data_IF_218352646452
#
_entry.id   IF_218352646452
#
_cell.length_a   1.000
_cell.length_b   1.000
_cell.length_c   1.000
_cell.angle_alpha   90.00
_cell.angle_beta   90.00
_cell.angle_gamma   90.00
#
_symmetry.space_group_name_H-M   'P 1'
#
loop_
_entity.id
_entity.type
_entity.pdbx_description
1 polymer ?
#
# COMPACT_ATOMS: atom_id res chain seq x y z
N UNK A 1 19.02 -16.76 -0.19
CA UNK A 1 18.94 -15.22 -1.04
C UNK A 1 18.44 -14.54 0.28
N UNK A 2 19.20 -13.20 0.44
CA UNK A 2 18.91 -12.24 1.94
C UNK A 2 17.02 -11.89 1.70
N UNK A 3 16.80 -12.40 2.91
CA UNK A 3 15.36 -11.40 2.91
C UNK A 3 15.17 -10.20 2.81
N UNK A 4 14.23 -9.86 2.18
CA UNK A 4 13.43 -8.46 1.72
C UNK A 4 12.56 -8.09 2.20
N UNK A 5 12.17 -8.95 2.73
CA UNK A 5 10.46 -8.33 3.33
C UNK A 5 10.57 -9.58 4.80
N UNK A 6 9.71 -8.84 5.83
CA UNK A 6 9.63 -9.55 6.82
C UNK A 6 8.44 -9.53 7.20
N UNK A 7 7.93 -10.66 7.71
CA UNK A 7 6.28 -10.63 8.27
C UNK A 7 6.30 -11.30 9.42
N UNK A 8 5.36 -10.73 10.04
CA UNK A 8 4.96 -11.21 12.20
C UNK A 8 3.39 -10.63 11.70
N UNK A 9 3.01 -11.58 12.32
CA UNK A 9 1.33 -11.85 12.98
C UNK A 9 1.04 -11.98 14.10
N UNK A 10 0.64 -10.66 14.32
CA UNK A 10 -0.12 -10.72 15.79
C UNK A 10 -1.38 -10.32 16.39
N UNK A 11 -2.06 -10.96 16.67
CA UNK A 11 -3.44 -10.60 17.41
C UNK A 11 -4.79 -10.20 15.58
N UNK A 12 -4.20 -10.78 14.72
CA UNK A 12 -4.83 -10.08 13.67
C UNK A 12 -4.20 -8.82 12.68
N UNK A 13 -2.82 -8.59 13.49
CA UNK A 13 -2.28 -7.25 12.59
C UNK A 13 -1.22 -8.11 12.20
N UNK A 14 -1.04 -8.25 11.05
CA UNK A 14 0.24 -8.46 10.00
C UNK A 14 1.32 -6.98 10.25
N UNK A 15 2.34 -6.99 10.57
CA UNK A 15 3.67 -6.05 10.27
C UNK A 15 4.34 -6.43 9.33
N UNK A 16 4.14 -5.79 8.33
CA UNK A 16 5.67 -5.96 7.14
C UNK A 16 6.24 -4.87 6.68
N UNK A 17 7.41 -5.54 7.11
CA UNK A 17 8.86 -4.78 7.21
C UNK A 17 9.81 -4.92 5.73
N UNK A 18 10.22 -3.92 5.28
CA UNK A 18 11.47 -3.85 4.13
C UNK A 18 12.70 -4.36 5.28
N UNK A 19 13.85 -4.95 4.65
CA UNK A 19 14.88 -5.20 5.76
C UNK A 19 15.95 -5.04 5.05
N UNK A 20 16.07 -4.48 4.03
CA UNK A 20 16.97 -4.02 3.47
C UNK A 20 17.77 -2.88 3.37
N UNK A 21 17.74 -2.10 5.05
CA UNK A 21 18.12 -0.53 5.94
C UNK A 21 19.29 -0.54 5.22
N UNK A 22 20.59 -1.07 4.32
CA UNK A 22 21.81 -0.75 3.78
C UNK A 22 21.70 0.39 2.70
N UNK A 23 20.80 -0.25 2.36
CA UNK A 23 20.17 0.53 0.53
C UNK A 23 18.63 1.23 0.81
N UNK A 24 18.43 1.54 1.75
CA UNK A 24 17.23 2.08 2.26
C UNK A 24 15.83 1.67 1.69
N UNK A 25 16.06 0.50 1.56
CA UNK A 25 15.51 -0.70 1.03
C UNK A 25 14.61 -0.15 -0.52
N UNK A 26 15.85 -0.01 -1.20
CA UNK A 26 15.55 0.51 -3.00
C UNK A 26 15.30 -1.09 -3.01
N UNK A 27 14.80 -0.81 -4.51
CA UNK A 27 13.84 -2.01 -5.40
C UNK A 27 14.85 -2.76 -6.41
N UNK A 28 15.64 -3.51 -5.49
CA UNK A 28 16.07 -4.34 -6.81
C UNK A 28 14.92 -5.75 -6.93
N UNK A 29 15.56 -6.88 -7.51
CA UNK A 29 14.74 -7.79 -8.31
C UNK A 29 14.23 -8.39 -6.90
N UNK A 30 14.84 -8.65 -6.46
CA UNK A 30 14.50 -9.54 -5.32
C UNK A 30 13.18 -8.96 -4.32
N UNK A 31 13.60 -7.57 -4.25
CA UNK A 31 12.50 -7.14 -3.00
C UNK A 31 11.41 -6.96 -3.93
N UNK A 32 11.37 -6.19 -5.37
CA UNK A 32 9.84 -7.11 -6.59
C UNK A 32 9.01 -8.40 -6.10
N UNK A 33 9.75 -9.29 -6.30
CA UNK A 33 9.25 -10.78 -6.46
C UNK A 33 9.09 -10.77 -4.49
N UNK A 34 9.75 -10.37 -3.41
CA UNK A 34 9.63 -9.99 -2.36
C UNK A 34 7.97 -9.74 -1.47
N UNK A 35 7.94 -8.23 -2.32
CA UNK A 35 7.07 -7.52 -2.09
C UNK A 35 5.43 -8.45 -3.07
N UNK A 36 5.45 -9.09 -4.49
CA UNK A 36 4.61 -9.49 -4.84
C UNK A 36 4.39 -10.95 -4.19
N UNK A 37 5.05 -12.04 -3.44
CA UNK A 37 4.84 -12.95 -2.46
C UNK A 37 4.36 -12.55 -1.30
N UNK A 38 4.44 -11.55 -1.03
CA UNK A 38 3.85 -10.88 0.49
C UNK A 38 2.38 -10.73 0.18
N UNK A 39 2.07 -10.50 -1.08
CA UNK A 39 0.51 -9.63 -0.62
C UNK A 39 0.00 -11.02 -1.34
N UNK A 40 0.32 -11.85 -1.70
CA UNK A 40 -0.13 -13.02 -2.23
C UNK A 40 -0.39 -14.15 -1.39
N UNK A 41 0.84 -14.00 0.07
CA UNK A 41 0.58 -14.81 1.14
C UNK A 41 -0.11 -13.81 1.88
N UNK A 42 -0.66 -12.83 2.16
CA UNK A 42 -1.55 -12.42 2.97
C UNK A 42 -2.83 -12.61 2.24
N UNK A 43 -3.03 -12.53 0.93
CA UNK A 43 -4.41 -12.56 0.85
C UNK A 43 -5.06 -14.14 1.49
N UNK A 44 -4.38 -15.13 1.53
CA UNK A 44 -4.70 -16.18 1.66
C UNK A 44 -4.91 -16.66 2.70
N UNK A 45 -3.78 -15.89 3.99
CA UNK A 45 -3.51 -16.07 5.68
C UNK A 45 -4.88 -15.48 5.90
N UNK A 46 -5.30 -16.58 6.81
CA UNK A 46 -6.53 -16.96 7.74
C UNK A 46 -6.20 -16.28 8.74
N UNK A 47 -6.88 -15.18 9.62
CA UNK A 47 -6.57 -14.27 10.95
C UNK A 47 -5.89 -13.18 10.72
N UNK A 48 -5.55 -12.78 9.58
CA UNK A 48 -5.37 -11.58 9.27
C UNK A 48 -6.35 -10.32 9.01
N UNK A 49 -6.60 -9.52 9.96
CA UNK A 49 -7.64 -8.16 9.83
C UNK A 49 -7.16 -6.83 9.11
N UNK A 50 -5.70 -6.32 9.29
CA UNK A 50 -5.04 -5.42 8.98
C UNK A 50 -3.36 -5.69 8.55
N UNK A 51 -2.98 -4.84 8.17
CA UNK A 51 -1.25 -4.61 7.64
C UNK A 51 -0.90 -3.53 7.75
N UNK A 52 0.46 -3.72 8.50
CA UNK A 52 1.14 -2.08 8.54
C UNK A 52 2.27 -2.29 7.86
N UNK A 53 2.34 -1.89 6.45
CA UNK A 53 3.35 -1.72 5.37
C UNK A 53 4.42 -0.33 6.09
N UNK A 54 6.34 -0.74 6.94
CA UNK A 54 6.93 -0.30 7.03
C UNK A 54 8.64 -0.57 6.42
N UNK A 55 9.56 0.24 6.56
CA UNK A 55 10.69 0.47 6.04
C UNK A 55 11.81 0.08 7.60
N UNK A 56 12.48 -0.78 7.49
CA UNK A 56 13.74 -0.34 8.74
C UNK A 56 14.77 0.22 8.47
N UNK A 57 15.40 0.61 9.55
CA UNK A 57 16.50 2.02 8.67
C UNK A 57 15.91 3.05 9.11
N UNK A 58 16.69 4.05 7.66
CA UNK A 58 16.31 5.32 7.96
C UNK A 58 15.52 5.68 6.80
N UNK A 59 15.00 5.13 6.15
CA UNK A 59 14.19 5.23 4.77
C UNK A 59 12.95 4.38 4.98
N UNK A 60 11.41 4.29 4.86
CA UNK A 60 10.67 3.67 4.37
C UNK A 60 10.93 3.28 3.07
N UNK A 61 11.44 3.71 1.29
CA UNK A 61 11.90 3.24 0.62
C UNK A 61 12.57 4.15 -0.73
N UNK A 62 14.01 4.15 -1.07
CA UNK A 62 14.36 4.97 -1.60
C UNK A 62 14.02 4.93 -3.09
N UNK A 63 13.11 3.59 -3.47
CA UNK A 63 12.96 3.48 -4.85
C UNK A 63 13.83 2.63 -5.40
N UNK A 64 13.84 2.79 -7.30
CA UNK A 64 14.53 1.44 -7.67
C UNK A 64 16.10 1.31 -7.25
N UNK A 65 16.82 0.20 -7.62
CA UNK A 65 18.28 0.42 -6.94
C UNK A 65 19.44 1.19 -7.93
N UNK A 66 19.70 1.61 -7.54
CA UNK A 66 20.75 2.71 -8.45
C UNK A 66 21.90 1.44 -9.14
N UNK A 67 22.35 0.00 -8.65
CA UNK A 67 22.56 -0.67 -9.50
C UNK A 67 22.22 -0.71 -10.87
N UNK A 68 20.80 -1.36 -10.61
CA UNK A 68 20.37 -1.27 -11.96
C UNK A 68 20.01 -0.08 -12.94
N UNK A 69 20.19 0.97 -12.80
CA UNK A 69 20.19 2.19 -13.93
C UNK A 69 22.24 1.93 -14.30
N UNK A 70 23.00 1.48 -13.59
CA UNK A 70 24.30 1.32 -13.82
C UNK A 70 24.26 0.04 -15.02
N UNK A 71 23.50 -0.96 -15.01
CA UNK A 71 23.52 -2.37 -15.69
C UNK A 71 22.64 -1.58 -17.15
N UNK A 72 21.94 -0.67 -17.03
CA UNK A 72 20.97 -0.24 -18.35
C UNK A 72 22.19 0.48 -19.22
N UNK A 73 23.37 1.32 -18.31
CA UNK A 73 24.22 2.28 -19.24
C UNK A 73 25.07 1.45 -19.85
N UNK A 74 25.47 0.20 -19.56
CA UNK A 74 26.49 -0.63 -19.05
C UNK A 74 25.96 -1.48 -20.94
N UNK A 75 24.64 -1.83 -20.78
CA UNK A 75 24.53 -3.29 -21.38
C UNK A 75 23.88 -2.95 -22.77
N UNK A 76 22.51 -1.73 -22.49
CA UNK A 76 21.73 -1.56 -23.77
C UNK A 76 20.42 -2.26 -22.78
N UNK A 77 20.36 -2.90 -21.60
CA UNK A 77 19.01 -2.98 -21.39
C UNK A 77 18.18 -2.70 -20.84
N UNK A 78 16.61 -3.44 -20.47
CA UNK A 78 15.95 -1.96 -20.08
C UNK A 78 15.55 -2.00 -19.01
N UNK A 79 16.59 -2.83 -18.28
CA UNK A 79 16.55 -2.60 -16.75
C UNK A 79 15.09 -2.77 -15.88
N UNK A 80 13.82 -3.69 -16.74
CA UNK A 80 12.79 -3.93 -15.98
C UNK A 80 12.88 -4.98 -14.79
N UNK A 81 12.10 -4.88 -13.63
CA UNK A 81 12.07 -5.84 -12.88
C UNK A 81 11.81 -7.01 -14.08
N UNK A 82 12.15 -8.28 -13.59
CA UNK A 82 11.44 -9.59 -14.29
C UNK A 82 12.50 -10.15 -15.02
N UNK A 83 13.47 -9.43 -16.02
CA UNK A 83 14.32 -10.21 -16.80
C UNK A 83 14.43 -9.30 -18.04
N UNK A 84 15.68 -9.71 -19.27
CA UNK A 84 16.01 -8.71 -19.96
C UNK A 84 14.69 -8.48 -20.96
N UNK A 85 14.21 -9.19 -21.56
CA UNK A 85 12.62 -9.17 -22.27
C UNK A 85 11.52 -9.01 -22.07
N UNK A 86 11.27 -8.35 -21.00
CA UNK A 86 9.56 -8.26 -20.32
C UNK A 86 8.88 -7.04 -21.51
N UNK A 87 7.72 -7.64 -21.95
CA UNK A 87 6.85 -6.40 -22.40
C UNK A 87 5.72 -6.20 -21.02
N UNK A 88 6.29 -4.82 -20.56
CA UNK A 88 5.12 -3.65 -20.13
C UNK A 88 4.00 -4.13 -20.35
N UNK A 89 3.51 -4.09 -21.30
CA UNK A 89 2.41 -4.16 -21.94
C UNK A 89 1.36 -5.69 -21.94
N UNK A 90 2.52 -6.79 -21.21
CA UNK A 90 1.53 -8.22 -20.82
C UNK A 90 1.38 -8.02 -19.83
N UNK A 91 -0.12 -8.56 -19.29
CA UNK A 91 -0.79 -8.25 -18.05
C UNK A 91 -0.22 -9.92 -17.67
N UNK A 92 0.09 -9.73 -16.25
CA UNK A 92 0.90 -11.28 -15.70
C UNK A 92 -0.06 -11.42 -14.37
N UNK A 93 -0.74 -10.66 -13.88
CA UNK A 93 -1.38 -10.70 -12.52
C UNK A 93 -2.82 -9.69 -12.28
N UNK A 94 -3.67 -10.41 -12.75
CA UNK A 94 -5.30 -10.11 -13.81
C UNK A 94 -4.85 -8.65 -14.55
N UNK A 95 -5.14 -7.37 -13.72
CA UNK A 95 -4.76 -5.91 -14.77
C UNK A 95 -3.63 -5.58 -14.89
N UNK A 96 -2.89 -6.13 -13.64
CA UNK A 96 -1.26 -5.39 -13.44
C UNK A 96 -0.65 -6.27 -14.42
N UNK A 97 0.51 -5.54 -14.81
CA UNK A 97 1.63 -6.33 -15.15
C UNK A 97 2.77 -6.68 -13.76
N UNK A 98 4.19 -7.27 -13.69
CA UNK A 98 4.79 -7.74 -12.33
C UNK A 98 5.06 -6.86 -11.79
N UNK A 99 5.52 -5.29 -12.18
CA UNK A 99 6.13 -4.22 -11.58
C UNK A 99 4.88 -3.40 -11.18
N UNK A 100 3.91 -3.53 -11.38
CA UNK A 100 2.47 -2.90 -11.06
C UNK A 100 2.00 -3.49 -9.58
N UNK A 101 2.46 -5.11 -9.88
CA UNK A 101 1.68 -6.39 -8.95
C UNK A 101 2.20 -5.69 -7.49
N UNK A 102 3.24 -5.14 -7.46
CA UNK A 102 4.16 -4.72 -6.67
C UNK A 102 3.63 -4.00 -5.56
N UNK A 103 2.64 -3.09 -6.18
CA UNK A 103 1.83 -1.75 -5.45
C UNK A 103 0.66 -2.46 -5.39
N UNK A 104 0.10 -2.85 -6.57
CA UNK A 104 -1.42 -2.99 -6.52
C UNK A 104 -2.01 -4.25 -5.91
N UNK A 105 -1.20 -5.06 -5.36
CA UNK A 105 -1.24 -6.23 -4.57
C UNK A 105 -1.84 -5.58 -3.26
N UNK A 106 -1.06 -4.79 -2.59
CA UNK A 106 -1.50 -4.36 -1.55
C UNK A 106 -3.03 -3.61 -1.51
N UNK A 107 -3.19 -2.64 -2.31
CA UNK A 107 -4.74 -2.29 -2.54
C UNK A 107 -5.56 -3.49 -2.69
N UNK A 108 -5.20 -4.75 -3.06
CA UNK A 108 -6.23 -5.41 -3.58
C UNK A 108 -6.53 -6.36 -2.60
N UNK A 109 -5.66 -6.41 -1.54
CA UNK A 109 -5.98 -7.36 -0.25
C UNK A 109 -7.50 -7.09 0.24
N UNK A 110 -7.81 -8.33 1.04
CA UNK A 110 -9.09 -8.00 1.67
C UNK A 110 -9.26 -6.85 2.72
N UNK A 111 -8.09 -6.42 3.37
CA UNK A 111 -7.94 -6.37 4.89
C UNK A 111 -7.32 -4.85 4.28
N UNK A 112 -7.89 -3.93 5.07
CA UNK A 112 -6.79 -2.76 5.31
C UNK A 112 -5.74 -2.50 5.44
N UNK A 113 -4.52 -1.76 4.53
CA UNK A 113 -2.96 -1.71 5.04
C UNK A 113 -2.91 -0.01 5.19
N UNK A 114 -1.95 0.09 6.05
CA UNK A 114 -1.80 1.09 6.83
C UNK A 114 -0.42 1.54 6.41
N UNK A 115 0.27 1.94 5.30
CA UNK A 115 1.61 2.35 4.75
C UNK A 115 1.79 3.40 6.23
N UNK A 116 3.06 3.08 6.89
CA UNK A 116 4.27 3.79 7.97
C UNK A 116 5.63 4.30 7.69
N UNK A 117 5.34 5.90 6.66
CA UNK A 117 6.31 6.01 5.88
C UNK A 117 7.59 7.17 6.71
N UNK A 118 8.73 7.06 6.78
CA UNK A 118 9.44 7.70 7.43
C UNK A 118 10.73 7.88 6.34
N UNK A 119 11.28 8.85 7.08
CA UNK A 119 12.83 9.16 5.90
C UNK A 119 12.39 9.84 4.68
N UNK A 120 12.60 8.88 3.70
CA UNK A 120 12.46 8.97 2.39
C UNK A 120 11.72 7.80 1.90
N UNK A 121 10.43 8.17 0.19
CA UNK A 121 9.80 7.42 -0.26
C UNK A 121 10.22 8.16 -1.76
N UNK A 122 11.02 7.81 -2.58
CA UNK A 122 10.92 8.12 -4.17
C UNK A 122 10.35 7.27 -5.14
N UNK A 123 10.10 7.89 -6.06
CA UNK A 123 9.56 6.95 -6.85
C UNK A 123 8.91 5.87 -6.78
N UNK A 124 9.28 4.69 -7.23
CA UNK A 124 8.71 3.27 -6.70
C UNK A 124 9.01 3.02 -5.61
N UNK A 125 9.54 3.71 -4.56
CA UNK A 125 9.06 3.90 -2.83
C UNK A 125 8.01 4.04 -2.44
N UNK A 126 7.57 5.51 -3.38
CA UNK A 126 6.78 6.39 -3.01
C UNK A 126 5.15 5.73 -3.41
N UNK A 127 5.39 4.98 -5.01
CA UNK A 127 3.72 4.69 -5.50
C UNK A 127 4.24 3.60 -4.20
N UNK A 128 4.59 2.52 -3.82
CA UNK A 128 4.63 1.67 -2.93
C UNK A 128 3.59 2.37 -1.67
N UNK A 129 4.11 3.40 -1.11
CA UNK A 129 3.16 3.78 -0.53
C UNK A 129 1.63 4.02 -0.52
N UNK A 130 1.53 4.62 -1.52
CA UNK A 130 0.56 4.67 -2.43
C UNK A 130 -0.84 3.74 -2.76
N UNK A 131 -0.12 2.31 -2.61
CA UNK A 131 -0.72 0.93 -2.53
C UNK A 131 -1.70 0.71 -1.26
N UNK A 132 -1.56 1.50 -0.08
CA UNK A 132 -1.96 1.17 1.27
C UNK A 132 -3.11 2.24 1.32
N UNK A 133 -3.86 1.52 1.92
CA UNK A 133 -5.13 2.65 2.58
C UNK A 133 -5.22 3.85 2.91
N UNK A 134 -4.73 4.05 4.17
CA UNK A 134 -3.76 4.48 4.68
C UNK A 134 -2.28 5.20 4.91
N UNK A 135 -1.76 6.36 4.83
CA UNK A 135 -0.30 7.09 5.35
C UNK A 135 0.39 7.51 6.27
N UNK A 136 0.84 7.14 7.09
CA UNK A 136 1.32 7.74 8.40
C UNK A 136 2.68 8.11 8.19
N UNK A 137 3.02 9.59 8.33
CA UNK A 137 4.32 10.01 7.63
C UNK A 137 5.32 10.55 9.24
N UNK A 138 6.32 10.16 8.99
CA UNK A 138 6.75 10.92 9.84
C UNK A 138 7.14 12.55 9.98
N UNK A 139 7.40 13.76 10.48
CA UNK A 139 7.60 14.75 10.32
C UNK A 139 9.06 15.48 9.00
N UNK A 140 9.74 14.52 9.37
CA UNK A 140 10.81 14.53 8.47
C UNK A 140 10.78 13.69 7.17
N UNK A 141 9.50 13.46 6.98
CA UNK A 141 9.39 12.07 5.71
C UNK A 141 9.58 13.37 4.34
N UNK A 142 9.97 12.84 3.30
CA UNK A 142 10.43 13.55 1.71
C UNK A 142 10.03 12.61 0.55
N UNK A 143 8.95 12.81 -0.05
CA UNK A 143 8.65 11.82 -1.07
C UNK A 143 8.61 12.78 -2.30
N UNK A 144 8.48 11.71 -3.19
CA UNK A 144 9.06 12.63 -5.05
C UNK A 144 8.05 11.26 -5.47
N UNK A 145 7.62 11.92 -6.90
CA UNK A 145 7.33 11.47 -8.20
C UNK A 145 8.65 11.41 -9.19
N UNK A 146 9.81 10.79 -8.89
CA UNK A 146 10.65 11.04 -9.17
C UNK A 146 11.55 10.20 -10.45
N UNK A 147 10.70 9.52 -11.27
CA UNK A 147 10.66 8.95 -12.61
C UNK A 147 11.00 9.95 -13.68
N UNK A 148 10.59 10.41 -13.91
CA UNK A 148 10.93 12.03 -14.78
C UNK A 148 12.81 12.65 -14.33
N UNK A 149 12.96 12.60 -13.68
CA UNK A 149 14.81 12.44 -13.01
C UNK A 149 15.31 11.89 -13.78
N UNK A 150 14.27 10.73 -14.65
CA UNK A 150 15.72 9.35 -15.14
C UNK A 150 14.93 9.15 -16.44
N UNK A 151 14.51 10.42 -16.68
CA UNK A 151 13.40 10.12 -18.47
C UNK A 151 12.55 9.04 -18.91
N UNK A 152 11.89 8.74 -17.24
CA UNK A 152 10.87 7.68 -17.00
C UNK A 152 9.48 8.07 -16.75
N UNK A 153 8.49 7.45 -17.11
CA UNK A 153 7.14 7.54 -16.02
C UNK A 153 6.79 6.83 -14.60
N UNK A 154 5.86 7.51 -13.82
CA UNK A 154 5.30 6.17 -13.38
C UNK A 154 4.88 4.77 -13.80
N UNK A 155 5.27 3.92 -13.34
CA UNK A 155 4.33 2.56 -14.16
C UNK A 155 4.34 1.52 -12.78
N UNK A 156 4.53 1.62 -11.70
CA UNK A 156 3.84 0.98 -10.72
C UNK A 156 2.26 1.18 -9.75
N UNK A 157 1.62 1.23 -11.17
CA UNK A 157 0.09 1.91 -10.31
C UNK A 157 0.11 3.24 -10.08
N UNK A 158 1.10 3.94 -9.74
CA UNK A 158 0.87 5.10 -9.09
C UNK A 158 -0.03 6.00 -9.60
N UNK A 159 0.06 6.49 -10.66
CA UNK A 159 -1.07 6.96 -11.90
C UNK A 159 -2.32 6.95 -11.57
N UNK A 160 -3.28 5.57 -11.20
CA UNK A 160 -4.56 5.61 -11.44
C UNK A 160 -4.49 6.22 -10.00
N UNK A 161 -4.01 5.60 -9.05
CA UNK A 161 -3.82 5.63 -7.65
C UNK A 161 -4.07 7.41 -7.04
N UNK A 162 -2.73 7.91 -7.82
CA UNK A 162 -2.72 9.27 -7.02
C UNK A 162 -3.93 10.45 -8.25
N UNK A 163 -4.55 9.65 -9.13
CA UNK A 163 -5.82 10.56 -9.68
C UNK A 163 -6.96 10.35 -8.72
N UNK A 164 -6.96 9.36 -8.30
CA UNK A 164 -8.52 9.24 -6.89
C UNK A 164 -8.00 10.20 -5.71
N UNK A 165 -6.52 10.47 -5.47
CA UNK A 165 -6.38 11.26 -3.80
C UNK A 165 -6.28 12.91 -3.96
N UNK A 166 -5.55 12.99 -5.31
CA UNK A 166 -5.08 14.60 -5.44
C UNK A 166 -5.43 15.22 -6.65
N UNK A 167 -5.83 16.73 -6.53
CA UNK A 167 -6.41 17.34 -7.42
C UNK A 167 -5.31 16.95 -9.01
N UNK A 168 -5.80 17.37 -9.97
CA UNK A 168 -5.18 16.96 -11.42
C UNK A 168 -3.85 17.91 -11.57
N UNK A 169 -4.22 19.48 -11.20
CA UNK A 169 -2.79 20.41 -11.09
C UNK A 169 -1.31 19.70 -10.07
N UNK A 170 -2.03 19.77 -8.94
CA UNK A 170 -0.88 18.89 -8.39
C UNK A 170 -0.31 17.81 -8.64
N UNK A 171 -1.21 16.47 -9.11
CA UNK A 171 -0.88 15.48 -9.61
C UNK A 171 0.55 15.77 -11.13
N UNK A 172 -0.26 16.90 -11.71
CA UNK A 172 0.79 17.10 -12.91
C UNK A 172 2.18 18.11 -12.48
N UNK A 173 2.18 18.69 -11.52
CA UNK A 173 3.78 19.30 -11.12
C UNK A 173 4.07 17.97 -10.14
N UNK A 174 3.78 17.69 -9.38
CA UNK A 174 4.75 16.27 -8.69
C UNK A 174 5.45 15.52 -10.04
N UNK A 175 4.61 15.27 -11.07
CA UNK A 175 5.22 14.21 -11.90
C UNK A 175 6.20 14.92 -12.97
N UNK A 176 5.73 16.22 -13.38
CA UNK A 176 6.33 16.76 -14.36
C UNK A 176 7.13 17.30 -13.86
N UNK A 177 7.77 18.01 -12.57
CA UNK A 177 9.07 18.16 -12.26
C UNK A 177 9.80 17.38 -11.23
N UNK A 178 9.06 16.01 -10.81
CA UNK A 178 9.80 15.37 -10.09
C UNK A 178 10.36 16.00 -8.69
N UNK A 179 9.65 17.16 -8.29
CA UNK A 179 10.29 17.72 -6.96
C UNK A 179 10.10 16.81 -5.85
N UNK A 180 10.72 16.95 -4.69
CA UNK A 180 10.64 16.67 -3.42
C UNK A 180 9.64 17.40 -2.95
N UNK A 181 8.98 16.47 -1.75
CA UNK A 181 7.87 17.23 -1.48
C UNK A 181 8.17 16.97 0.22
N UNK A 182 7.69 17.90 0.91
CA UNK A 182 7.65 17.31 2.42
C UNK A 182 6.16 16.71 3.12
N UNK A 183 6.55 16.21 4.31
CA UNK A 183 5.02 15.72 4.80
C UNK A 183 4.00 16.56 4.77
N UNK A 184 4.22 17.91 5.60
CA UNK A 184 3.00 18.78 5.89
C UNK A 184 2.78 19.06 3.88
N UNK A 185 3.17 19.05 3.04
CA UNK A 185 2.41 19.49 1.46
C UNK A 185 1.93 18.30 1.16
N UNK A 186 2.54 16.87 1.27
CA UNK A 186 1.68 15.61 1.29
C UNK A 186 0.45 15.54 2.10
N UNK A 187 0.61 16.16 3.28
CA UNK A 187 -1.35 16.53 4.20
C UNK A 187 -1.85 17.07 3.59
N UNK A 188 -1.52 18.28 3.15
CA UNK A 188 -2.53 19.56 2.33
C UNK A 188 -2.74 18.85 0.94
N UNK A 189 -1.77 18.27 0.38
CA UNK A 189 -2.43 17.35 -1.11
C UNK A 189 -3.41 16.29 -0.87
N UNK A 190 -3.61 15.70 0.00
CA UNK A 190 -4.38 14.26 0.67
C UNK A 190 -3.76 13.30 0.38
N UNK A 191 -1.79 13.11 0.49
CA UNK A 191 -1.13 11.98 0.37
C UNK A 191 -1.29 11.51 1.44
N UNK A 192 -1.72 11.92 2.72
CA UNK A 192 -0.92 11.53 4.13
C UNK A 192 -2.64 11.73 4.85
N UNK A 193 -2.41 10.34 5.40
CA UNK A 193 -3.61 10.42 6.30
C UNK A 193 -3.73 11.32 7.53
N UNK A 194 -1.79 11.15 8.61
CA UNK A 194 -1.63 11.47 9.44
C UNK A 194 -0.14 11.69 9.55
N UNK A 195 0.41 12.97 9.95
CA UNK A 195 1.95 13.57 10.73
C UNK A 195 1.71 12.69 11.84
N UNK A 196 3.07 11.97 12.24
CA UNK A 196 3.42 11.30 13.90
C UNK A 196 4.94 11.41 13.50
N UNK A 197 5.54 11.34 15.18
CA UNK A 197 6.83 11.32 15.54
C UNK A 197 6.85 9.95 15.10
N UNK A 198 6.38 8.95 15.86
CA UNK A 198 6.35 7.81 15.09
C UNK A 198 5.43 6.95 13.92
N UNK A 199 5.84 7.19 12.86
CA UNK A 199 4.45 6.59 12.05
C UNK A 199 4.39 5.02 12.29
N UNK A 200 5.23 4.32 12.42
CA UNK A 200 5.53 2.49 12.81
C UNK A 200 4.41 2.48 13.66
N UNK A 201 4.84 2.76 14.84
CA UNK A 201 4.19 2.66 16.42
C UNK A 201 2.20 3.32 16.20
N UNK A 202 2.28 4.72 15.52
CA UNK A 202 0.64 4.85 15.04
C UNK A 202 0.23 3.94 14.39
N UNK A 203 0.76 3.86 13.05
CA UNK A 203 -0.01 2.61 12.22
C UNK A 203 -0.85 1.36 13.19
N UNK A 204 0.47 0.82 14.23
CA UNK A 204 -0.06 -0.38 14.81
C UNK A 204 -0.96 -0.39 16.06
N UNK A 205 -1.31 0.88 16.50
CA UNK A 205 -1.87 1.23 17.02
C UNK A 205 -3.47 1.28 16.58
N UNK A 206 -3.67 2.19 15.45
CA UNK A 206 -4.69 2.15 14.56
C UNK A 206 -5.34 1.25 14.15
N UNK A 207 -3.93 0.20 13.33
CA UNK A 207 -4.26 -1.47 13.41
C UNK A 207 -5.11 -2.60 14.44
N UNK A 208 -4.70 -2.23 15.41
CA UNK A 208 -5.31 -2.96 16.94
C UNK A 208 -6.43 -2.38 16.69
N UNK A 209 -6.83 -1.41 16.86
CA UNK A 209 -8.18 -1.15 16.60
C UNK A 209 -9.12 -1.50 15.98
N UNK A 210 -8.68 -1.10 14.38
CA UNK A 210 -9.36 -2.13 13.32
C UNK A 210 -9.40 -3.56 13.30
N UNK A 211 -8.21 -4.22 13.63
CA UNK A 211 -8.76 -6.00 14.11
C UNK A 211 -9.83 -6.08 15.15
N UNK A 212 -10.06 -5.05 16.29
CA UNK A 212 -10.72 -5.03 17.13
C UNK A 212 -12.38 -5.12 16.63
N UNK A 213 -12.73 -4.60 15.57
CA UNK A 213 -13.91 -4.40 14.70
C UNK A 213 -14.28 -5.71 13.91
N UNK A 214 -15.83 -5.80 13.45
CA UNK A 214 -16.05 -7.31 12.57
C UNK A 214 -14.92 -7.10 11.51
N UNK A 215 -14.47 -8.42 10.87
CA UNK A 215 -14.08 -8.71 10.14
C UNK A 215 -14.68 -8.35 8.30
N UNK A 216 -15.87 -8.74 8.88
CA UNK A 216 -17.07 -8.77 7.41
C UNK A 216 -17.39 -7.59 7.08
N UNK A 217 -17.51 -6.85 8.10
CA UNK A 217 -17.79 -5.59 7.73
C UNK A 217 -16.74 -4.44 7.10
N UNK A 218 -15.23 -4.96 8.04
CA UNK A 218 -14.10 -3.98 7.51
C UNK A 218 -13.71 -4.70 5.54
N UNK A 219 -14.19 -6.10 5.89
CA UNK A 219 -13.55 -6.49 4.35
C UNK A 219 -14.92 -5.91 3.52
N UNK A 220 -16.04 -5.81 3.62
CA UNK A 220 -17.14 -5.64 2.59
C UNK A 220 -16.93 -3.87 2.63
N UNK A 221 -16.68 -3.21 3.66
CA UNK A 221 -16.25 -1.37 3.47
C UNK A 221 -15.21 -1.16 2.52
N UNK A 222 -14.25 -2.18 2.47
CA UNK A 222 -13.19 -2.28 1.36
C UNK A 222 -13.43 -2.44 0.64
N UNK A 223 -14.23 -3.49 0.12
CA UNK A 223 -14.23 -3.88 -1.47
C UNK A 223 -15.78 -2.22 -1.77
N UNK A 224 -16.34 -2.30 -0.94
CA UNK A 224 -16.91 -0.69 -1.14
C UNK A 224 -15.93 0.62 -1.86
N UNK A 225 -15.09 0.90 -1.13
CA UNK A 225 -14.43 1.88 -1.21
C UNK A 225 -13.41 1.52 -2.45
N UNK A 226 -12.68 -0.05 -3.16
CA UNK A 226 -11.73 -0.16 -3.66
C UNK A 226 -13.06 0.21 -5.14
N UNK A 227 -14.69 0.16 -5.31
CA UNK A 227 -15.44 -0.30 -6.59
C UNK A 227 -15.67 1.05 -7.00
N UNK A 228 -15.48 1.98 -5.95
CA UNK A 228 -16.28 3.29 -6.35
C UNK A 228 -16.17 3.91 -7.75
N UNK A 229 -17.31 4.99 -8.88
CA UNK A 229 -16.68 4.62 -10.04
C UNK A 229 -17.41 6.08 -10.12
N UNK A 230 -17.33 6.83 -11.30
CA UNK A 230 -18.63 7.95 -11.30
C UNK A 230 -19.75 8.05 -11.42
N UNK A 231 -20.24 7.15 -12.14
CA UNK A 231 -21.89 6.48 -12.29
C UNK A 231 -22.33 5.74 -10.87
N UNK A 232 -23.34 6.53 -10.29
CA UNK A 232 -23.40 5.73 -8.69
C UNK A 232 -24.18 5.10 -8.66
N UNK A 233 -24.96 4.51 -9.58
CA UNK A 233 -25.64 3.62 -9.67
C UNK A 233 -25.37 2.19 -9.28
N UNK A 234 -24.19 1.80 -9.69
CA UNK A 234 -23.28 0.28 -9.32
C UNK A 234 -23.02 0.59 -8.37
N UNK A 235 -21.99 1.71 -7.43
CA UNK A 235 -21.77 1.74 -6.10
C UNK A 235 -22.85 1.61 -5.02
N UNK A 236 -24.38 2.22 -5.10
CA UNK A 236 -25.47 2.34 -4.51
C UNK A 236 -25.97 1.19 -4.31
N UNK A 237 -26.19 0.16 -5.19
CA UNK A 237 -26.28 -1.13 -5.33
C UNK A 237 -25.51 -2.20 -5.04
N UNK A 238 -24.07 -2.01 -4.51
CA UNK A 238 -23.03 -2.41 -3.95
C UNK A 238 -23.45 -2.70 -2.59
N UNK A 239 -23.50 -1.63 -2.24
CA UNK A 239 -23.87 -0.99 -0.68
C UNK A 239 -24.88 -1.65 -0.39
N UNK A 240 -26.03 -1.84 -0.67
CA UNK A 240 -27.10 -3.29 -0.28
C UNK A 240 -27.00 -4.48 -0.12
N UNK A 241 -26.13 -4.61 -1.46
CA UNK A 241 -25.71 -5.81 -1.38
C UNK A 241 -24.82 -6.38 0.11
N UNK A 242 -23.72 -5.56 0.39
CA UNK A 242 -22.79 -5.71 1.31
C UNK A 242 -23.53 -5.72 2.57
N UNK A 243 -24.68 -4.77 3.11
CA UNK A 243 -25.41 -4.76 4.25
C UNK A 243 -26.13 -5.89 3.88
N UNK A 244 -26.60 -6.41 3.36
CA UNK A 244 -27.88 -7.84 3.46
C UNK A 244 -27.08 -8.75 3.85
N UNK A 245 -25.65 -9.08 3.12
CA UNK A 245 -25.13 -9.90 3.54
C UNK A 245 -24.49 -9.66 5.13
N UNK A 246 -24.43 -8.32 5.54
CA UNK A 246 -23.77 -8.73 6.67
C UNK A 246 -25.26 -8.82 8.35
N UNK A 247 -26.15 -7.81 7.48
CA UNK A 247 -27.54 -8.25 8.56
C UNK A 247 -27.24 -9.56 9.04
N UNK A 248 -27.46 -9.62 10.41
CA UNK A 248 -28.08 -10.93 10.61
C UNK A 248 -26.61 -12.05 10.79
N UNK A 249 -25.60 -11.39 10.35
CA UNK A 249 -24.41 -12.59 10.29
C UNK A 249 -23.87 -12.70 11.65
N UNK A 250 -22.81 -14.07 11.52
CA UNK A 250 -22.50 -14.21 13.45
C UNK A 250 -22.07 -12.78 13.86
N UNK A 251 -20.92 -12.58 13.10
CA UNK A 251 -19.92 -11.02 13.45
C UNK A 251 -20.72 -10.41 13.60
N UNK A 252 -21.70 -9.65 12.84
CA UNK A 252 -22.64 -8.09 12.83
C UNK A 252 -23.60 -8.74 14.17
N UNK A 253 -24.01 -9.97 14.79
CA UNK A 253 -24.70 -10.22 16.08
C UNK A 253 -23.97 -9.58 17.18
N UNK A 254 -22.76 -10.58 17.05
CA UNK A 254 -21.66 -10.32 18.24
C UNK A 254 -21.20 -8.60 18.27
N UNK A 255 -21.07 -7.95 17.03
CA UNK A 255 -20.61 -6.71 17.57
C UNK A 255 -21.91 -5.71 18.15
N UNK A 256 -23.25 -6.27 18.01
CA UNK A 256 -24.24 -5.51 18.37
C UNK A 256 -24.39 -6.32 19.87
N UNK A 257 -24.17 -7.48 20.49
CA UNK A 257 -24.49 -7.97 21.32
C UNK A 257 -22.91 -7.83 22.50
N UNK A 258 -21.75 -7.49 22.40
CA UNK A 258 -20.65 -6.65 22.51
C UNK A 258 -20.91 -5.59 23.13
N UNK A 259 -21.45 -4.61 22.40
CA UNK A 259 -21.83 -3.20 22.37
C UNK A 259 -22.82 -2.95 23.21
N UNK A 260 -23.81 -3.73 23.64
CA UNK A 260 -25.06 -3.97 24.56
C UNK A 260 -23.87 -3.92 26.00
N UNK A 261 -23.45 -5.05 25.65
CA UNK A 261 -22.99 -5.74 27.11
C UNK A 261 -21.79 -5.30 27.66
N UNK A 262 -21.19 -4.18 26.97
CA UNK A 262 -20.03 -3.17 27.05
C UNK A 262 -18.58 -4.21 27.61
N UNK A 263 -18.41 -4.94 26.41
CA UNK A 263 -17.44 -5.86 26.49
C UNK A 263 -16.79 -6.10 25.25
N UNK A 264 -15.33 -7.02 25.21
CA UNK A 264 -14.81 -6.72 24.07
C UNK A 264 -15.65 -8.19 23.19
N UNK A 265 -15.57 -7.80 21.86
CA UNK A 265 -16.21 -8.81 21.38
C UNK A 265 -15.08 -9.84 20.14
N UNK A 266 -15.76 -11.01 20.10
CA UNK A 266 -15.24 -12.15 19.57
C UNK A 266 -15.54 -12.39 18.47
N UNK A 267 -15.20 -11.81 17.56
CA UNK A 267 -15.18 -12.59 15.86
C UNK A 267 -14.50 -14.01 15.25
N UNK A 268 -15.45 -13.90 14.77
CA UNK A 268 -15.27 -15.21 13.79
C UNK A 268 -14.41 -14.67 12.41
N UNK A 269 -13.08 -15.95 12.32
CA UNK A 269 -12.87 -15.27 10.99
C UNK A 269 -13.29 -15.97 9.69
#
# INVERSE_FOLDING_TARGET
>A
MEERVSISILEGVADVRLVRADKMNALDQAMFEALVAATERLSKEKGVRVVVLSGEGRAFCAGLDMGRFAAMKEKGGNGIPGGENRDLAKRTHGQANFPQQAVWGWRQLPVPVIAAVHGVAFGGGFQLSLGADMRFLSPDARMSVMEIKWGLVPDMAGTPILASLVRDDILRDLTYTGRIFSAQEAMAYGLATRICDDPRAAALEVAREIAGKSPDAIRAAKRLLNNLSVDPGPALLAESIEQQKLIGSPNQTEAVRSNLEKRAAKYAD
#
